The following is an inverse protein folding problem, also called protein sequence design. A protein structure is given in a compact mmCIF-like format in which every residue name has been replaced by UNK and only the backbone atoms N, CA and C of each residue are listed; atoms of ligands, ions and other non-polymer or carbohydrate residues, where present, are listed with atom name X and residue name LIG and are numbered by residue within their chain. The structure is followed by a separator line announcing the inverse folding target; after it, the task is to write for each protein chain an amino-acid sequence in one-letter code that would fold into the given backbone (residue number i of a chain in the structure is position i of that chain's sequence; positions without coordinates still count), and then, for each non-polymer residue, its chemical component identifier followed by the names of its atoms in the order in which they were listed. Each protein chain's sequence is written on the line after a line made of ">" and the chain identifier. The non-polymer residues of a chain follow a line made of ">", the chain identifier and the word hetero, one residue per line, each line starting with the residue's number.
data_IF_077767448103
#
_entry.id   IF_077767448103
#
_cell.length_a   1.000
_cell.length_b   1.000
_cell.length_c   1.000
_cell.angle_alpha   90.00
_cell.angle_beta   90.00
_cell.angle_gamma   90.00
#
_symmetry.space_group_name_H-M   'P 1'
#
loop_
_entity.id
_entity.type
_entity.pdbx_description
1 polymer ?
#
# COMPACT_ATOMS: atom_id res chain seq x y z
N UNK A 1 21.39 9.21 -3.81
CA UNK A 1 20.58 9.41 -3.13
C UNK A 1 21.01 8.70 -2.05
N UNK A 2 20.72 9.27 -0.73
CA UNK A 2 21.16 8.19 0.40
C UNK A 2 19.90 8.73 1.72
N UNK A 3 19.24 7.48 2.28
CA UNK A 3 18.38 7.67 3.08
C UNK A 3 18.52 7.16 3.89
N UNK A 4 18.04 7.64 5.06
CA UNK A 4 18.44 6.71 6.88
C UNK A 4 16.94 6.92 7.56
N UNK A 5 16.49 5.67 7.49
CA UNK A 5 15.06 5.49 8.27
C UNK A 5 15.46 5.30 9.57
N UNK A 6 14.89 6.21 10.45
CA UNK A 6 15.07 5.95 11.79
C UNK A 6 13.81 5.62 12.48
N UNK A 7 13.53 4.48 12.95
CA UNK A 7 12.47 3.29 13.32
C UNK A 7 12.72 3.82 15.07
N UNK A 8 11.17 3.96 15.62
CA UNK A 8 10.65 4.03 16.97
C UNK A 8 9.78 3.21 17.14
N UNK A 9 9.92 1.63 17.76
CA UNK A 9 9.63 0.99 18.02
C UNK A 9 8.11 1.11 18.67
N UNK A 10 6.50 1.01 18.39
CA UNK A 10 5.59 1.51 18.73
C UNK A 10 5.08 0.01 19.16
N UNK A 11 4.72 -0.07 20.53
CA UNK A 11 4.18 -1.54 21.18
C UNK A 11 2.49 -1.12 21.70
N UNK A 12 2.22 0.31 22.03
CA UNK A 12 1.48 0.28 22.82
C UNK A 12 0.37 1.85 21.99
N UNK A 13 -0.90 1.80 21.95
CA UNK A 13 -1.50 3.13 21.84
C UNK A 13 -2.17 3.37 22.68
N UNK A 14 -2.51 4.76 23.25
CA UNK A 14 -3.28 5.49 24.20
C UNK A 14 -3.58 6.59 24.10
N UNK A 15 -4.82 6.68 24.93
CA UNK A 15 -5.70 8.56 24.74
C UNK A 15 -4.62 8.99 25.97
N UNK A 16 -4.61 10.50 25.54
CA UNK A 16 -3.80 11.20 27.06
C UNK A 16 -4.11 12.69 26.77
N UNK A 17 -3.81 13.17 27.47
CA UNK A 17 -3.64 14.69 27.66
C UNK A 17 -3.08 16.04 26.39
N UNK A 18 -1.87 14.67 25.78
CA UNK A 18 -1.05 15.45 24.76
C UNK A 18 -0.02 14.30 23.93
N UNK A 19 -0.24 14.32 22.81
CA UNK A 19 0.39 13.64 21.78
C UNK A 19 2.10 13.48 21.88
N UNK A 20 3.02 12.22 22.00
CA UNK A 20 4.24 12.02 22.22
C UNK A 20 4.00 10.21 22.51
N UNK A 21 5.32 9.69 22.17
CA UNK A 21 6.26 9.02 22.54
C UNK A 21 6.68 8.72 23.64
N UNK A 22 6.49 7.87 24.25
CA UNK A 22 8.13 7.22 25.41
C UNK A 22 7.51 6.02 25.93
N UNK A 23 8.77 5.30 25.95
CA UNK A 23 8.87 3.98 26.39
C UNK A 23 8.02 2.82 25.83
N UNK A 24 8.10 3.76 24.30
CA UNK A 24 7.73 2.68 23.11
C UNK A 24 5.80 2.85 23.06
N UNK A 25 5.41 3.94 24.35
CA UNK A 25 3.93 3.84 23.92
C UNK A 25 3.24 5.08 22.97
N UNK A 26 2.66 4.88 21.90
CA UNK A 26 2.11 6.34 21.72
C UNK A 26 1.07 6.72 22.33
N UNK A 27 1.00 8.02 22.98
CA UNK A 27 0.04 8.81 23.81
C UNK A 27 -0.65 9.40 22.67
N UNK A 28 -1.79 9.98 22.43
CA UNK A 28 -2.21 10.58 21.37
C UNK A 28 -3.75 11.20 22.14
N UNK A 29 -3.19 12.92 21.72
CA UNK A 29 -4.57 13.79 22.47
C UNK A 29 -5.59 13.53 20.76
N UNK A 30 -6.61 13.18 21.68
CA UNK A 30 -7.81 13.01 20.47
C UNK A 30 -8.42 14.32 19.93
N UNK A 31 -8.68 15.47 20.75
CA UNK A 31 -8.54 16.95 20.40
C UNK A 31 -7.61 17.69 19.67
N UNK A 32 -6.43 17.31 19.85
CA UNK A 32 -4.98 17.66 18.62
C UNK A 32 -5.44 17.00 17.27
N UNK A 33 -5.98 15.64 17.50
CA UNK A 33 -6.19 14.98 16.17
C UNK A 33 -7.22 15.62 15.13
N UNK A 34 -8.25 15.60 16.36
CA UNK A 34 -9.75 16.31 15.59
C UNK A 34 -10.08 17.14 14.97
N UNK A 35 -8.34 18.16 15.96
CA UNK A 35 -8.37 19.75 15.30
C UNK A 35 -7.47 19.66 13.89
N UNK A 36 -7.01 19.02 13.56
CA UNK A 36 -6.18 18.38 12.34
C UNK A 36 -7.38 18.48 11.08
N UNK A 37 -7.79 17.72 11.50
CA UNK A 37 -8.99 16.94 10.19
C UNK A 37 -10.07 18.05 10.25
N UNK A 38 -10.76 18.21 11.15
CA UNK A 38 -11.89 19.28 10.80
C UNK A 38 -11.93 20.46 10.45
N UNK A 39 -10.26 21.37 10.08
CA UNK A 39 -10.10 21.90 9.56
C UNK A 39 -10.57 21.96 7.99
N UNK A 40 -10.45 20.87 7.57
CA UNK A 40 -11.32 21.03 6.57
C UNK A 40 -13.32 21.36 6.14
N UNK A 41 -13.48 21.85 5.65
CA UNK A 41 -14.92 22.28 5.54
C UNK A 41 -15.76 20.90 5.01
N UNK A 42 -15.12 19.86 4.24
CA UNK A 42 -15.87 19.01 3.36
C UNK A 42 -16.56 18.13 4.48
N UNK A 43 -15.84 17.81 5.82
CA UNK A 43 -16.49 16.86 6.99
C UNK A 43 -17.57 17.40 7.41
N UNK A 44 -18.35 16.90 7.96
CA UNK A 44 -19.79 17.35 8.26
C UNK A 44 -19.42 16.57 10.16
N UNK A 45 -18.90 14.97 9.80
CA UNK A 45 -18.50 15.06 11.40
C UNK A 45 -16.72 14.09 11.23
N UNK A 46 -16.40 14.53 12.49
CA UNK A 46 -14.88 13.68 12.76
C UNK A 46 -14.77 13.20 13.51
N UNK A 47 -14.28 11.93 13.77
CA UNK A 47 -14.44 10.84 15.33
C UNK A 47 -12.92 10.42 14.73
N UNK A 48 -12.39 9.36 15.83
CA UNK A 48 -11.15 9.09 15.86
C UNK A 48 -11.10 8.04 17.27
N UNK A 49 -11.15 6.47 17.00
CA UNK A 49 -10.99 5.76 18.07
C UNK A 49 -9.55 4.79 17.72
N UNK A 50 -8.98 4.38 18.74
CA UNK A 50 -8.17 3.36 18.93
C UNK A 50 -8.49 1.60 18.69
N UNK A 51 -7.72 1.06 17.72
CA UNK A 51 -7.01 -0.85 18.21
C UNK A 51 -6.33 -1.49 18.13
N UNK A 52 -6.08 -1.78 19.05
CA UNK A 52 -4.70 -2.77 19.36
C UNK A 52 -4.68 -4.41 18.96
N UNK A 53 -3.56 -4.41 18.70
CA UNK A 53 -3.12 -6.10 18.41
C UNK A 53 -3.78 -7.27 19.27
N UNK A 54 -4.39 -7.62 19.25
CA UNK A 54 -5.23 -8.99 19.91
C UNK A 54 -6.78 -8.41 20.40
N UNK A 55 -7.04 -7.44 20.49
CA UNK A 55 -8.52 -6.68 21.46
C UNK A 55 -9.36 -7.44 19.93
N UNK A 56 -10.65 -7.80 20.46
CA UNK A 56 -12.02 -8.10 19.80
C UNK A 56 -12.98 -6.68 19.39
N UNK A 57 -11.72 -6.16 18.59
CA UNK A 57 -11.76 -4.83 17.73
C UNK A 57 -11.97 -5.54 15.86
N UNK A 58 -13.35 -4.74 15.28
CA UNK A 58 -13.37 -4.57 13.96
C UNK A 58 -13.49 -3.42 13.49
N UNK A 59 -12.47 -2.94 12.53
CA UNK A 59 -12.51 -1.83 11.73
C UNK A 59 -13.39 -2.15 10.24
N UNK A 60 -14.00 -1.57 10.08
CA UNK A 60 -15.16 -1.57 8.37
C UNK A 60 -15.77 -0.45 8.53
N UNK A 61 -16.10 -0.01 7.07
CA UNK A 61 -14.85 -0.12 6.14
C UNK A 61 -13.56 0.79 6.06
N UNK A 62 -12.85 0.54 5.80
CA UNK A 62 -11.20 0.57 5.87
C UNK A 62 -11.08 1.15 4.47
N UNK A 63 -10.73 2.39 4.27
CA UNK A 63 -9.88 3.18 2.96
C UNK A 63 -8.64 3.02 2.80
N UNK A 64 -7.65 3.77 3.81
CA UNK A 64 -6.13 3.50 3.75
C UNK A 64 -5.74 3.20 4.91
N UNK A 65 -4.39 2.79 4.83
CA UNK A 65 -3.39 2.32 6.34
C UNK A 65 -2.49 3.17 5.89
N UNK A 66 -1.95 4.15 7.18
CA UNK A 66 -0.76 4.69 6.77
C UNK A 66 0.11 4.73 7.93
N UNK A 67 1.36 4.45 7.20
CA UNK A 67 2.72 4.63 8.61
C UNK A 67 2.90 5.84 8.99
N UNK A 68 2.85 6.27 10.24
CA UNK A 68 3.40 7.48 10.71
C UNK A 68 4.92 7.51 10.41
N UNK A 69 5.07 8.97 9.73
CA UNK A 69 6.66 9.31 9.65
C UNK A 69 6.79 10.29 8.91
N UNK A 70 7.85 11.31 9.29
CA UNK A 70 8.61 12.80 9.25
C UNK A 70 9.77 12.77 9.01
N UNK A 71 10.31 13.84 8.34
CA UNK A 71 12.00 14.00 7.77
C UNK A 71 12.41 14.69 8.88
N UNK A 72 13.51 14.52 9.61
CA UNK A 72 14.46 14.80 10.26
C UNK A 72 15.32 15.36 9.85
N UNK A 73 15.55 14.99 8.50
CA UNK A 73 16.82 15.82 7.75
C UNK A 73 16.45 16.41 6.50
N UNK A 74 16.61 17.42 5.90
CA UNK A 74 16.37 18.02 4.70
C UNK A 74 15.57 19.28 4.40
N UNK A 75 15.63 19.84 3.19
CA UNK A 75 14.73 20.81 3.08
C UNK A 75 13.17 20.23 2.29
N UNK A 76 12.69 19.20 2.11
CA UNK A 76 11.66 18.13 1.94
C UNK A 76 11.04 17.89 3.22
N UNK A 77 9.26 17.74 2.70
CA UNK A 77 8.50 16.97 3.76
C UNK A 77 8.28 15.85 3.34
N UNK A 78 7.62 14.84 4.04
CA UNK A 78 6.95 13.67 3.39
C UNK A 78 5.82 13.92 2.92
N UNK A 79 5.58 12.72 1.74
CA UNK A 79 4.13 13.31 0.81
C UNK A 79 4.40 14.14 0.10
N UNK A 80 5.06 14.10 -0.88
CA UNK A 80 5.54 15.40 -1.28
C UNK A 80 4.39 15.69 -2.49
N UNK A 81 3.35 16.47 -2.79
CA UNK A 81 2.66 16.99 -3.41
C UNK A 81 1.82 16.75 -2.99
N UNK A 82 1.24 16.25 -1.61
CA UNK A 82 -0.24 15.57 -1.44
C UNK A 82 -0.46 16.89 -0.06
N UNK A 83 0.96 16.84 1.11
CA UNK A 83 0.73 17.56 2.47
C UNK A 83 1.95 18.58 2.09
N UNK A 84 3.00 18.10 1.66
CA UNK A 84 4.07 18.98 1.40
C UNK A 84 4.43 19.82 0.57
N UNK A 85 5.38 20.59 0.33
CA UNK A 85 5.80 21.16 -1.15
C UNK A 85 6.23 20.15 -2.15
N UNK A 86 6.21 20.17 -3.66
CA UNK A 86 7.10 19.13 -4.44
C UNK A 86 8.40 19.49 -4.30
N UNK A 87 9.14 19.15 -3.23
CA UNK A 87 10.54 18.52 -3.42
C UNK A 87 10.68 17.13 -3.36
N UNK A 88 12.04 17.09 -4.00
CA UNK A 88 12.55 15.55 -4.04
C UNK A 88 12.37 15.22 -2.92
N UNK A 89 12.22 13.64 -2.43
CA UNK A 89 12.38 13.01 -1.58
C UNK A 89 13.42 11.80 -1.65
N UNK A 90 13.41 10.46 -0.63
CA UNK A 90 14.47 9.78 -0.73
C UNK A 90 15.57 9.94 -0.65
N UNK A 91 15.82 11.13 0.72
CA UNK A 91 17.56 11.33 1.16
C UNK A 91 17.29 11.72 2.27
N UNK A 92 18.47 11.77 2.83
CA UNK A 92 18.52 12.36 4.52
C UNK A 92 18.06 11.60 5.39
N UNK A 93 17.37 12.03 6.51
CA UNK A 93 17.06 11.04 7.72
C UNK A 93 15.44 11.18 7.90
N UNK A 94 14.91 10.08 7.92
CA UNK A 94 13.27 10.19 8.65
C UNK A 94 13.16 9.51 9.79
N UNK A 95 12.07 10.27 10.08
CA UNK A 95 11.92 9.19 11.61
C UNK A 95 10.63 8.19 11.44
N UNK A 96 10.47 7.27 11.43
CA UNK A 96 9.32 6.00 11.56
C UNK A 96 8.78 6.04 12.96
N UNK A 97 7.04 5.75 12.90
CA UNK A 97 7.03 4.96 14.18
C UNK A 97 6.46 3.80 13.75
N UNK A 98 7.61 2.65 13.47
CA UNK A 98 7.09 1.19 13.55
C UNK A 98 6.26 0.60 14.25
N UNK A 99 4.99 0.14 13.71
CA UNK A 99 4.17 -0.57 14.87
C UNK A 99 3.03 0.25 14.90
N UNK A 100 3.30 1.59 14.42
CA UNK A 100 1.79 2.73 14.16
C UNK A 100 1.15 2.60 12.93
N UNK A 101 0.38 2.77 13.10
CA UNK A 101 -0.74 3.04 11.66
C UNK A 101 -1.78 4.14 12.19
N UNK A 102 -2.17 4.71 11.16
CA UNK A 102 -2.97 5.74 11.05
C UNK A 102 -4.27 5.09 9.69
N UNK A 103 -5.33 4.87 10.15
CA UNK A 103 -6.35 4.08 9.43
C UNK A 103 -7.52 4.95 8.54
N UNK A 104 -7.60 5.46 8.23
CA UNK A 104 -9.02 6.30 7.41
C UNK A 104 -10.05 4.96 6.86
N UNK A 105 -11.10 5.53 7.43
CA UNK A 105 -12.86 4.98 7.23
C UNK A 105 -13.54 5.96 7.48
N UNK A 106 -14.72 5.45 6.49
CA UNK A 106 -15.55 6.57 5.95
C UNK A 106 -16.66 5.87 4.71
N UNK A 107 -17.46 6.66 5.05
CA UNK A 107 -18.29 5.70 3.25
C UNK A 107 -17.85 6.39 2.24
N UNK A 108 -17.02 6.18 1.39
CA UNK A 108 -16.19 6.89 0.34
C UNK A 108 -17.30 6.40 -0.83
N UNK A 109 -17.41 5.06 -1.42
CA UNK A 109 -17.64 3.88 -2.24
C UNK A 109 -18.62 2.56 -1.96
N UNK A 110 -17.61 2.09 -0.61
CA UNK A 110 -18.76 1.07 -0.22
C UNK A 110 -18.18 -0.34 -0.43
N UNK A 111 -18.38 -0.20 -1.75
CA UNK A 111 -17.98 -1.92 -1.94
C UNK A 111 -16.73 -2.47 -2.69
N UNK A 112 -15.56 -1.62 -2.19
CA UNK A 112 -14.17 -1.05 -2.35
C UNK A 112 -13.48 -0.68 -1.26
N UNK A 113 -13.51 -1.05 -0.16
CA UNK A 113 -13.65 -0.94 0.96
C UNK A 113 -12.63 -1.99 1.62
N UNK A 114 -12.50 -2.43 2.76
CA UNK A 114 -11.81 -3.26 3.28
C UNK A 114 -12.42 -3.62 5.29
N UNK A 115 -11.86 -4.62 5.53
CA UNK A 115 -11.85 -5.27 7.06
C UNK A 115 -10.35 -5.48 7.91
N UNK A 116 -10.70 -4.59 8.79
CA UNK A 116 -9.10 -5.70 9.35
C UNK A 116 -10.42 -5.61 10.76
N UNK A 117 -9.96 -7.06 11.21
CA UNK A 117 -9.92 -7.33 12.30
C UNK A 117 -8.93 -7.87 13.63
N UNK A 118 -8.62 -7.22 14.89
CA UNK A 118 -7.43 -7.33 15.45
C UNK A 118 -7.41 -8.39 15.83
N UNK A 119 -8.10 -9.40 15.79
CA UNK A 119 -8.06 -10.94 16.78
C UNK A 119 -8.87 -11.82 15.83
N UNK A 120 -8.93 -12.89 16.10
CA UNK A 120 -9.79 -14.17 15.39
C UNK A 120 -8.76 -14.32 14.22
N UNK A 121 -9.86 -15.19 12.96
CA UNK A 121 -9.13 -15.86 12.00
C UNK A 121 -8.30 -14.79 11.01
N UNK A 122 -9.46 -13.68 10.78
CA UNK A 122 -8.74 -12.61 9.59
C UNK A 122 -7.20 -12.39 10.01
N UNK A 123 -7.05 -11.85 11.84
CA UNK A 123 -6.13 -11.62 12.09
C UNK A 123 -4.66 -12.25 11.53
N UNK A 124 -4.69 -13.16 11.07
CA UNK A 124 -3.78 -13.90 10.46
C UNK A 124 -3.47 -13.51 9.03
N UNK A 125 -4.42 -12.91 8.47
CA UNK A 125 -4.31 -12.49 6.86
C UNK A 125 -3.69 -11.05 6.30
N UNK A 126 -4.26 -10.18 7.72
CA UNK A 126 -4.15 -8.72 7.82
C UNK A 126 -2.85 -8.25 8.24
N UNK A 127 -1.76 -7.68 7.55
CA UNK A 127 -0.59 -7.05 8.55
C UNK A 127 -1.33 -6.31 9.52
N UNK A 128 -2.23 -5.41 9.47
CA UNK A 128 -2.93 -4.21 10.09
C UNK A 128 -3.67 -4.86 11.31
N UNK A 129 -3.72 -6.14 11.75
CA UNK A 129 -3.70 -6.45 13.20
C UNK A 129 -2.87 -6.54 13.93
N UNK A 130 -1.93 -6.11 13.76
CA UNK A 130 -0.35 -6.80 14.65
C UNK A 130 0.11 -5.18 14.26
N UNK A 131 -0.12 -3.65 13.84
CA UNK A 131 -0.30 -2.55 14.24
C UNK A 131 -0.95 -1.87 15.08
N UNK A 132 -0.44 -0.87 16.11
CA UNK A 132 -1.33 -0.28 16.72
C UNK A 132 -2.26 1.09 15.83
N UNK A 133 -3.61 0.95 15.86
CA UNK A 133 -4.18 1.33 14.94
C UNK A 133 -4.80 2.53 15.61
N UNK A 134 -4.86 3.89 15.05
CA UNK A 134 -5.72 5.34 15.35
C UNK A 134 -6.03 5.53 13.90
N UNK A 135 -7.58 5.20 14.65
CA UNK A 135 -8.89 5.31 13.34
C UNK A 135 -9.08 6.41 12.95
N UNK A 136 -9.45 6.92 11.93
CA UNK A 136 -10.50 7.94 11.49
C UNK A 136 -11.17 7.68 11.10
N UNK A 137 -12.45 8.16 11.80
CA UNK A 137 -13.97 7.81 11.31
C UNK A 137 -14.97 9.64 11.19
N UNK A 138 -15.04 9.30 9.67
CA UNK A 138 -15.26 10.45 9.01
C UNK A 138 -16.62 10.28 8.24
N UNK A 139 -17.64 11.26 8.42
CA UNK A 139 -19.01 11.63 7.29
C UNK A 139 -18.76 13.27 6.87
N UNK A 140 -18.85 12.93 5.04
CA UNK A 140 -18.29 13.89 4.67
C UNK A 140 -20.14 14.79 4.65
N UNK A 141 -20.09 16.54 4.69
CA UNK A 141 -21.00 17.22 4.31
C UNK A 141 -21.90 16.39 3.10
N UNK A 142 -23.23 16.42 3.20
CA UNK A 142 -24.46 16.04 1.98
C UNK A 142 -23.90 17.16 1.17
N UNK A 143 -24.43 15.79 -0.23
CA UNK A 143 -24.23 16.35 -1.70
C UNK A 143 -22.64 16.22 -1.84
N UNK A 144 -21.30 16.22 -1.42
CA UNK A 144 -20.75 16.21 -1.63
C UNK A 144 -20.05 14.88 -2.80
N UNK A 145 -19.17 15.54 -3.60
CA UNK A 145 -19.06 14.13 -4.46
C UNK A 145 -17.86 13.25 -3.94
N UNK A 146 -17.76 12.14 -4.67
CA UNK A 146 -17.55 10.88 -3.79
C UNK A 146 -15.49 11.08 -3.82
N UNK A 147 -15.35 12.08 -5.35
CA UNK A 147 -13.99 11.90 -5.37
C UNK A 147 -13.40 13.20 -4.26
N UNK A 148 -14.03 14.38 -4.15
CA UNK A 148 -13.52 15.18 -3.52
C UNK A 148 -13.65 14.62 -1.92
N UNK A 149 -14.57 14.07 -1.51
CA UNK A 149 -14.81 13.43 -0.46
C UNK A 149 -13.55 12.31 0.00
N UNK A 150 -13.02 11.74 -1.01
CA UNK A 150 -11.32 10.79 -0.93
C UNK A 150 -10.66 11.47 -0.94
N UNK A 151 -10.61 12.72 -1.61
CA UNK A 151 -9.65 13.08 -1.59
C UNK A 151 -9.31 13.75 -0.23
N UNK A 152 -10.74 14.55 0.69
CA UNK A 152 -10.43 15.05 1.87
C UNK A 152 -9.53 14.00 2.89
N UNK A 153 -10.46 12.56 2.47
CA UNK A 153 -9.77 11.71 3.54
C UNK A 153 -8.47 11.26 3.40
N UNK A 154 -8.49 11.00 2.35
CA UNK A 154 -6.87 10.81 2.23
C UNK A 154 -5.57 12.33 2.67
N UNK A 155 -6.23 13.34 2.68
CA UNK A 155 -5.38 14.43 2.74
C UNK A 155 -5.47 14.47 4.49
N UNK A 156 -6.32 14.16 4.87
CA UNK A 156 -6.90 14.38 6.59
C UNK A 156 -6.27 13.07 7.16
N UNK A 157 -5.71 11.22 6.48
CA UNK A 157 -4.97 10.53 7.00
C UNK A 157 -3.87 10.91 7.14
N UNK A 158 -3.09 11.68 6.14
CA UNK A 158 -1.55 12.06 5.65
C UNK A 158 -1.05 13.10 6.55
N UNK A 159 -1.97 13.83 6.50
CA UNK A 159 -1.81 14.41 7.64
C UNK A 159 -1.57 14.26 9.23
N UNK A 160 -2.52 13.41 9.73
CA UNK A 160 -2.36 13.31 10.84
C UNK A 160 -1.15 12.10 10.91
N UNK A 161 -1.01 11.16 10.22
CA UNK A 161 0.45 10.42 10.17
C UNK A 161 1.65 11.31 10.20
N UNK A 162 1.58 12.60 9.34
CA UNK A 162 2.58 12.79 9.70
C UNK A 162 2.86 13.88 11.16
N UNK A 163 1.99 14.44 11.51
CA UNK A 163 1.81 14.67 12.92
C UNK A 163 2.03 13.88 14.05
N UNK A 164 1.27 12.57 14.18
CA UNK A 164 1.81 11.68 14.93
C UNK A 164 3.37 11.30 14.85
N UNK A 165 3.69 11.08 14.01
CA UNK A 165 5.08 11.34 13.72
C UNK A 165 6.43 12.43 14.08
N UNK A 166 5.80 13.52 14.12
CA UNK A 166 6.21 14.62 14.78
C UNK A 166 6.57 15.07 15.68
N UNK A 167 5.65 14.35 16.64
CA UNK A 167 5.18 14.31 18.26
C UNK A 167 6.43 13.18 18.50
N UNK A 168 7.53 12.91 17.85
CA UNK A 168 8.65 11.76 18.55
C UNK A 168 9.96 12.33 17.57
N UNK A 169 10.09 13.75 17.31
CA UNK A 169 11.07 14.28 17.00
C UNK A 169 11.92 14.40 18.37
N UNK A 170 13.36 14.17 17.91
CA UNK A 170 14.13 14.58 19.02
C UNK A 170 13.99 13.00 20.44
N UNK A 171 13.43 12.03 19.63
CA UNK A 171 13.41 10.76 20.72
C UNK A 171 14.65 9.93 19.94
N UNK A 172 15.32 9.03 20.85
CA UNK A 172 16.58 8.31 20.41
C UNK A 172 15.75 7.17 19.32
N UNK A 173 16.40 6.66 18.63
CA UNK A 173 15.62 5.92 17.23
C UNK A 173 16.19 4.20 17.84
N UNK A 174 15.04 3.55 17.87
CA UNK A 174 15.64 2.03 17.91
C UNK A 174 16.34 1.35 17.23
N UNK A 175 16.07 1.79 15.70
CA UNK A 175 16.98 0.96 14.64
C UNK A 175 17.19 2.01 13.67
N UNK A 176 18.18 2.29 13.38
CA UNK A 176 18.71 2.74 11.67
C UNK A 176 18.90 2.37 10.77
N UNK A 177 18.13 2.08 9.59
CA UNK A 177 18.17 1.57 8.35
C UNK A 177 18.68 2.50 7.18
N UNK A 178 19.12 1.84 6.46
CA UNK A 178 20.27 2.61 5.67
C UNK A 178 20.34 2.26 4.19
N UNK A 179 19.78 3.17 3.57
CA UNK A 179 19.61 2.41 2.13
C UNK A 179 20.44 3.98 1.04
N UNK A 180 21.01 3.04 -0.26
CA UNK A 180 21.78 4.13 -1.26
C UNK A 180 21.41 3.91 -2.42
N UNK A 181 20.45 4.61 -3.23
CA UNK A 181 20.02 4.67 -4.42
C UNK A 181 21.63 5.18 -5.27
N UNK A 182 22.56 4.84 -6.17
CA UNK A 182 23.65 5.60 -6.45
C UNK A 182 23.22 6.32 -8.00
N UNK A 183 24.17 7.08 -8.43
CA UNK A 183 23.93 7.90 -9.75
C UNK A 183 23.49 6.63 -10.93
N UNK A 184 23.01 6.72 -12.13
CA UNK A 184 22.64 5.84 -13.09
C UNK A 184 24.11 4.84 -13.33
N UNK A 185 24.88 5.52 -14.07
CA UNK A 185 26.46 5.82 -14.70
C UNK A 185 27.14 4.62 -13.70
N UNK A 186 26.92 4.95 -12.16
CA UNK A 186 27.79 4.50 -11.16
C UNK A 186 27.14 2.70 -10.97
N UNK A 187 25.80 2.86 -10.70
CA UNK A 187 25.02 1.89 -10.52
C UNK A 187 24.94 0.78 -11.69
N UNK A 188 24.98 1.02 -12.68
CA UNK A 188 25.16 0.15 -13.83
C UNK A 188 25.99 -0.74 -13.83
N UNK A 189 27.03 0.14 -13.28
CA UNK A 189 28.41 -0.98 -13.67
C UNK A 189 29.04 -1.79 -12.12
N UNK A 190 28.28 -1.35 -10.68
CA UNK A 190 29.03 -1.45 -9.60
C UNK A 190 28.82 -2.96 -9.35
N UNK A 191 28.48 -4.26 -10.15
CA UNK A 191 28.52 -5.71 -9.74
C UNK A 191 28.59 -6.03 -11.46
N UNK A 192 29.69 -6.06 -12.55
CA UNK A 192 29.91 -5.97 -13.33
C UNK A 192 30.16 -8.02 -13.77
N UNK A 193 29.69 -8.25 -12.60
CA UNK A 193 29.56 -9.99 -13.24
C UNK A 193 28.54 -10.44 -12.70
N UNK A 194 27.29 -9.40 -12.43
CA UNK A 194 26.03 -10.39 -12.23
C UNK A 194 25.20 -9.15 -13.17
N UNK A 195 23.85 -10.60 -13.47
CA UNK A 195 23.19 -9.79 -13.81
C UNK A 195 22.50 -8.37 -13.33
N UNK A 196 22.29 -7.55 -14.78
CA UNK A 196 21.48 -6.75 -14.00
C UNK A 196 19.71 -6.87 -14.36
N UNK A 197 19.28 -6.30 -12.92
CA UNK A 197 17.80 -6.53 -12.42
C UNK A 197 16.90 -5.42 -12.35
N UNK A 198 15.90 -4.74 -12.89
CA UNK A 198 15.01 -3.48 -12.46
C UNK A 198 13.73 -4.47 -12.17
N UNK A 199 13.03 -3.59 -11.48
CA UNK A 199 11.61 -3.31 -10.48
C UNK A 199 10.29 -3.08 -11.75
N UNK A 200 9.63 -3.26 -12.16
CA UNK A 200 8.45 -2.76 -12.92
C UNK A 200 7.15 -2.45 -12.14
N UNK A 201 7.21 -1.89 -11.41
CA UNK A 201 6.23 -1.41 -10.43
C UNK A 201 5.11 -0.81 -10.93
N UNK A 202 3.99 -1.57 -10.95
CA UNK A 202 2.99 -1.42 -11.59
C UNK A 202 2.18 -0.94 -10.78
N UNK A 203 1.22 0.68 -10.67
CA UNK A 203 0.70 1.58 -9.92
C UNK A 203 -0.87 1.34 -10.73
N UNK A 204 -2.14 1.58 -9.73
CA UNK A 204 -3.56 1.19 -10.05
C UNK A 204 -3.41 2.82 -10.40
N UNK A 205 -4.28 2.85 -11.69
CA UNK A 205 -4.58 4.04 -12.17
C UNK A 205 -5.96 3.45 -13.11
N UNK A 206 -6.97 3.32 -12.89
CA UNK A 206 -8.44 2.96 -13.81
C UNK A 206 -9.12 4.35 -14.03
N UNK A 207 -8.55 5.34 -13.03
CA UNK A 207 -9.70 6.64 -12.77
C UNK A 207 -11.04 5.85 -12.06
N UNK A 208 -11.61 6.53 -11.47
CA UNK A 208 -13.19 6.65 -10.89
C UNK A 208 -12.97 5.99 -9.41
N UNK A 209 -11.72 6.44 -8.79
CA UNK A 209 -10.94 6.23 -7.08
C UNK A 209 -10.23 5.27 -7.65
N UNK A 210 -10.32 4.67 -8.72
CA UNK A 210 -8.73 4.04 -8.68
C UNK A 210 -7.41 4.25 -8.60
N UNK A 211 -7.19 5.25 -8.33
CA UNK A 211 -5.76 6.57 -8.47
C UNK A 211 -4.73 6.17 -7.34
N UNK A 212 -3.59 5.67 -7.76
CA UNK A 212 -2.40 6.27 -7.32
C UNK A 212 -2.03 7.19 -7.62
N UNK A 213 -1.03 7.83 -6.17
CA UNK A 213 -0.47 8.95 -6.92
C UNK A 213 0.87 9.37 -6.35
N UNK A 214 1.71 9.95 -7.75
CA UNK A 214 3.06 9.93 -7.68
C UNK A 214 3.78 11.23 -7.32
N UNK A 215 4.33 11.55 -6.41
CA UNK A 215 4.40 13.23 -6.28
C UNK A 215 3.17 14.42 -6.44
N UNK A 216 2.25 13.65 -5.82
CA UNK A 216 0.67 14.59 -5.67
C UNK A 216 0.41 14.46 -7.26
N UNK A 217 0.75 13.78 -8.84
CA UNK A 217 0.47 13.25 -9.67
C UNK A 217 -0.04 12.23 -9.81
N UNK A 218 -1.73 11.93 -10.25
CA UNK A 218 -2.34 10.75 -10.68
C UNK A 218 -1.49 10.20 -11.35
N UNK A 219 -1.38 8.90 -10.99
CA UNK A 219 -0.01 7.62 -12.16
C UNK A 219 -1.15 7.86 -13.47
N UNK A 220 -2.49 7.52 -13.94
CA UNK A 220 -2.85 7.80 -15.01
C UNK A 220 -2.35 8.66 -15.71
N UNK A 221 -1.37 10.18 -15.45
CA UNK A 221 -1.20 10.53 -16.15
C UNK A 221 0.18 11.26 -16.56
N UNK A 222 1.12 10.13 -16.37
CA UNK A 222 2.34 10.00 -16.82
C UNK A 222 2.67 8.84 -17.26
N UNK A 223 3.78 8.75 -18.09
CA UNK A 223 4.41 7.65 -18.84
C UNK A 223 5.24 6.50 -17.74
N UNK A 224 5.51 5.55 -18.28
CA UNK A 224 6.58 4.81 -16.87
C UNK A 224 7.97 5.19 -17.31
N UNK A 225 7.77 5.62 -15.66
CA UNK A 225 8.78 6.45 -15.46
C UNK A 225 9.95 6.15 -14.23
N UNK A 226 11.33 6.35 -14.98
CA UNK A 226 12.27 6.05 -13.43
C UNK A 226 12.15 6.62 -12.54
N UNK A 227 12.81 5.87 -11.07
CA UNK A 227 12.37 6.42 -9.53
C UNK A 227 13.65 5.91 -9.06
N UNK A 228 14.07 6.31 -7.80
CA UNK A 228 15.18 5.88 -7.03
C UNK A 228 14.07 5.28 -6.01
N UNK A 229 14.50 3.94 -5.95
CA UNK A 229 13.58 3.53 -4.76
C UNK A 229 13.56 3.65 -3.48
N UNK A 230 14.65 4.92 -3.53
CA UNK A 230 14.54 5.41 -1.98
C UNK A 230 13.13 6.48 -1.88
N UNK A 231 12.86 7.01 -3.11
CA UNK A 231 11.77 8.11 -2.92
C UNK A 231 10.54 7.62 -2.63
N UNK A 232 10.14 5.88 -2.65
CA UNK A 232 9.08 5.15 -2.52
C UNK A 232 9.00 5.24 -0.74
N UNK A 233 10.17 4.62 -0.11
CA UNK A 233 10.56 4.62 1.25
C UNK A 233 10.04 6.00 1.85
N UNK A 234 10.45 7.17 1.25
CA UNK A 234 10.40 8.88 1.48
C UNK A 234 9.00 8.90 1.07
N UNK A 235 8.22 8.01 0.98
CA UNK A 235 6.28 8.67 0.40
C UNK A 235 6.09 9.37 -0.74
N UNK A 236 7.05 9.14 -1.96
CA UNK A 236 6.68 9.62 -3.15
C UNK A 236 5.38 9.21 -3.67
N UNK A 237 5.01 7.60 -3.47
CA UNK A 237 3.75 7.40 -3.86
C UNK A 237 2.71 6.84 -2.49
N UNK A 238 1.25 7.34 -3.17
CA UNK A 238 0.63 7.82 -2.05
C UNK A 238 -0.72 6.50 -2.96
N UNK A 239 -1.26 6.08 -2.00
CA UNK A 239 -2.61 5.23 -2.54
C UNK A 239 -4.08 6.17 -2.23
N UNK A 240 -4.50 6.45 -3.52
CA UNK A 240 -6.19 7.04 -3.40
C UNK A 240 -6.62 5.61 -3.64
N UNK A 241 -6.70 4.66 -3.70
CA UNK A 241 -7.41 3.30 -4.38
C UNK A 241 -8.33 3.32 -3.92
N UNK A 242 -9.76 2.81 -4.38
CA UNK A 242 -10.57 2.36 -3.89
C UNK A 242 -10.82 0.75 -4.37
N UNK A 243 -10.36 0.06 -4.37
CA UNK A 243 -10.15 -1.46 -5.36
C UNK A 243 -10.29 -2.41 -4.28
N UNK A 244 -10.36 -3.97 -4.40
CA UNK A 244 -10.40 -4.89 -3.55
C UNK A 244 -9.48 -4.43 -2.07
N UNK A 245 -9.98 -5.28 -0.70
CA UNK A 245 -9.02 -4.75 -0.33
C UNK A 245 -7.80 -5.25 0.06
N UNK A 246 -7.94 -6.83 -0.64
CA UNK A 246 -6.75 -8.00 -0.58
C UNK A 246 -5.57 -7.65 -1.00
N UNK A 247 -6.14 -7.10 -2.62
CA UNK A 247 -4.91 -6.76 -3.64
C UNK A 247 -4.74 -5.79 -3.14
N UNK A 248 -5.25 -4.50 -2.79
CA UNK A 248 -4.75 -2.94 -3.12
C UNK A 248 -3.56 -2.74 -2.00
N UNK A 249 -2.68 -1.86 -3.04
CA UNK A 249 -1.97 -1.54 -2.04
C UNK A 249 -2.06 -0.08 -1.44
N UNK A 250 -1.85 -0.18 0.28
CA UNK A 250 -2.16 1.07 0.93
C UNK A 250 -1.04 2.06 0.94
N UNK A 251 -0.89 2.76 1.41
CA UNK A 251 0.04 3.99 1.45
C UNK A 251 1.49 3.42 2.38
N UNK A 252 0.86 2.42 3.43
CA UNK A 252 1.67 2.04 4.41
C UNK A 252 2.33 0.83 3.55
N UNK A 253 2.01 0.06 2.58
CA UNK A 253 2.67 -0.67 1.84
C UNK A 253 3.74 -0.20 0.56
N UNK A 254 2.94 0.78 0.26
CA UNK A 254 4.15 1.57 -0.93
C UNK A 254 5.54 1.98 0.12
N UNK A 255 5.31 2.48 1.57
CA UNK A 255 6.03 3.02 2.18
C UNK A 255 7.27 2.15 2.75
N UNK A 256 6.63 0.60 2.94
CA UNK A 256 7.11 -0.01 3.38
C UNK A 256 7.72 -0.93 2.20
N UNK A 257 7.37 -0.91 1.11
CA UNK A 257 7.62 -1.93 -0.32
C UNK A 257 8.44 -3.31 0.16
N UNK A 258 7.86 -4.58 0.35
CA UNK A 258 8.90 -5.61 0.30
C UNK A 258 9.57 -6.32 -0.38
N UNK A 259 9.78 -6.32 -2.03
CA UNK A 259 10.13 -6.29 -2.88
C UNK A 259 11.15 -5.33 -3.19
N UNK A 260 11.20 -3.99 -3.00
CA UNK A 260 12.07 -3.15 -2.90
C UNK A 260 13.33 -3.44 -1.62
N UNK A 261 13.00 -4.02 -0.81
CA UNK A 261 13.36 -4.18 0.23
C UNK A 261 14.19 -5.38 0.30
N UNK A 262 13.28 -6.22 -0.18
CA UNK A 262 14.13 -7.63 -0.78
C UNK A 262 15.47 -7.65 -1.64
N UNK A 263 14.80 -6.90 -2.96
CA UNK A 263 15.94 -6.66 -3.93
C UNK A 263 17.07 -5.81 -3.65
N UNK A 264 16.82 -4.92 -2.28
CA UNK A 264 17.70 -3.57 -2.36
C UNK A 264 19.19 -4.97 -1.27
N UNK A 265 18.36 -6.13 -0.42
CA UNK A 265 19.46 -7.13 0.48
C UNK A 265 19.62 -8.14 -0.37
N UNK A 266 19.21 -8.33 -1.60
CA UNK A 266 20.15 -9.20 -2.70
C UNK A 266 20.98 -8.48 -3.59
N UNK A 267 21.01 -7.47 -3.36
CA UNK A 267 21.92 -6.30 -4.49
C UNK A 267 23.80 -6.89 -4.22
N UNK A 268 24.09 -7.01 -5.55
CA UNK A 268 25.60 -7.47 -5.49
C UNK A 268 25.95 -8.72 -5.05
N UNK A 269 24.81 -9.86 -4.59
CA UNK A 269 24.96 -11.32 -4.22
C UNK A 269 24.53 -11.81 -5.46
N UNK A 270 22.86 -11.53 -5.48
CA UNK A 270 22.23 -12.54 -6.65
C UNK A 270 22.80 -11.99 -8.18
N UNK A 271 22.09 -10.33 -8.25
CA UNK A 271 21.90 -9.47 -9.19
C UNK A 271 22.22 -8.39 -8.64
N UNK A 272 22.70 -7.44 -9.84
CA UNK A 272 23.16 -5.59 -9.73
C UNK A 272 21.87 -5.21 -10.10
N UNK A 273 21.55 -4.37 -8.83
CA UNK A 273 19.87 -3.81 -9.08
C UNK A 273 19.73 -2.57 -9.29
N UNK A 274 19.27 -2.12 -10.38
CA UNK A 274 20.09 -0.60 -11.17
C UNK A 274 18.65 0.05 -10.88
N UNK A 275 17.61 -0.03 -10.79
CA UNK A 275 16.18 0.75 -10.20
C UNK A 275 15.07 0.28 -10.65
N UNK A 276 13.93 1.24 -9.87
CA UNK A 276 12.84 1.34 -10.19
C UNK A 276 11.91 1.82 -11.11
N UNK A 277 11.36 1.12 -11.90
CA UNK A 277 10.23 2.03 -13.04
C UNK A 277 8.89 1.87 -12.26
N UNK A 278 8.36 2.86 -12.17
CA UNK A 278 6.78 2.90 -12.32
C UNK A 278 6.34 3.14 -13.21
N UNK A 279 5.05 2.05 -13.93
CA UNK A 279 4.00 2.47 -15.01
C UNK A 279 2.34 2.22 -14.09
N UNK A 280 1.79 2.52 -15.47
CA UNK A 280 0.51 2.72 -15.12
C UNK A 280 -0.07 1.40 -15.32
N UNK A 281 -1.76 1.07 -15.13
CA UNK A 281 -2.49 -0.30 -15.15
C UNK A 281 -3.72 0.67 -15.72
N UNK A 282 -3.94 0.72 -17.22
CA UNK A 282 -4.89 1.71 -17.83
C UNK A 282 -6.08 0.87 -18.10
N UNK A 283 -7.61 1.36 -18.20
CA UNK A 283 -8.18 0.09 -18.49
C UNK A 283 -8.50 0.61 -20.23
N UNK A 284 -8.13 1.74 -20.88
CA UNK A 284 -8.14 1.46 -22.86
C UNK A 284 -6.91 0.17 -23.37
N UNK A 285 -7.20 -0.36 -23.91
CA UNK A 285 -6.14 -1.04 -24.88
C UNK A 285 -5.01 -0.18 -25.32
N UNK A 286 -5.58 0.63 -25.85
CA UNK A 286 -4.54 1.72 -26.59
C UNK A 286 -3.55 2.04 -25.55
N UNK A 287 -3.74 2.50 -24.21
CA UNK A 287 -3.44 2.87 -22.97
C UNK A 287 -2.42 1.99 -22.59
N UNK A 288 -2.92 0.64 -22.48
CA UNK A 288 -2.26 -0.68 -21.74
C UNK A 288 -1.17 -0.60 -23.00
N UNK A 289 -1.45 -0.84 -24.13
CA UNK A 289 -0.08 -0.90 -24.83
C UNK A 289 0.88 0.22 -25.59
N UNK A 290 0.34 1.45 -24.92
CA UNK A 290 1.68 2.60 -24.96
C UNK A 290 2.48 2.33 -23.47
N UNK A 291 1.20 1.95 -22.07
CA UNK A 291 2.21 1.91 -21.35
C UNK A 291 3.50 0.84 -20.93
N UNK A 292 2.78 -0.48 -21.36
CA UNK A 292 3.59 -1.54 -21.86
C UNK A 292 4.77 -1.31 -22.46
N UNK A 293 4.46 -0.93 -23.96
CA UNK A 293 5.54 -0.46 -24.57
C UNK A 293 6.19 0.08 -24.40
N UNK A 294 6.31 1.34 -23.64
CA UNK A 294 7.11 2.75 -22.79
C UNK A 294 8.08 1.63 -22.16
N UNK A 295 7.40 0.77 -20.65
CA UNK A 295 7.97 0.36 -19.45
C UNK A 295 9.47 -0.63 -20.54
N UNK A 296 8.83 -1.38 -21.83
CA UNK A 296 10.03 -2.31 -21.83
C UNK A 296 11.11 -1.62 -22.49
N UNK A 297 10.13 -0.49 -23.31
CA UNK A 297 11.79 0.10 -23.96
C UNK A 297 12.67 1.09 -23.10
N UNK A 298 12.38 1.33 -21.87
CA UNK A 298 12.95 1.82 -20.54
C UNK A 298 13.62 0.89 -20.09
N UNK A 299 12.92 -0.11 -20.19
CA UNK A 299 13.86 -1.68 -19.81
C UNK A 299 14.98 -1.73 -20.72
N UNK A 300 14.63 -1.78 -21.78
CA UNK A 300 16.38 -2.28 -23.22
C UNK A 300 16.85 -0.95 -22.98
N UNK A 301 16.80 0.13 -22.80
CA UNK A 301 17.74 1.54 -22.66
C UNK A 301 18.41 1.36 -21.47
N UNK A 302 18.00 0.94 -20.88
CA UNK A 302 18.66 0.53 -19.29
C UNK A 302 19.89 -0.69 -19.61
N UNK A 303 19.24 -1.57 -20.62
CA UNK A 303 20.14 -2.61 -21.07
C UNK A 303 19.98 -3.90 -19.17
N UNK A 304 19.22 -3.62 -18.62
CA UNK A 304 18.66 -4.66 -18.04
C UNK A 304 18.52 -6.21 -18.55
N UNK A 305 19.06 -7.45 -17.93
CA UNK A 305 18.61 -8.72 -18.38
C UNK A 305 17.44 -9.52 -17.50
N UNK A 306 17.49 -8.52 -16.30
CA UNK A 306 16.08 -8.92 -15.68
C UNK A 306 14.97 -7.93 -15.43
N UNK A 307 13.95 -8.37 -15.00
CA UNK A 307 12.58 -7.61 -14.98
C UNK A 307 11.79 -8.17 -13.79
N UNK A 308 11.93 -7.69 -12.29
CA UNK A 308 10.67 -7.99 -11.49
C UNK A 308 9.43 -7.47 -12.09
N UNK A 309 8.33 -8.21 -11.66
CA UNK A 309 6.94 -7.21 -12.47
C UNK A 309 5.90 -7.37 -11.27
N UNK A 310 5.53 -6.53 -10.82
CA UNK A 310 4.34 -6.60 -9.54
C UNK A 310 3.24 -5.75 -9.90
N UNK A 311 2.05 -6.34 -10.00
CA UNK A 311 0.64 -5.73 -10.43
C UNK A 311 -0.23 -5.30 -8.95
N UNK A 312 -1.02 -4.24 -9.19
CA UNK A 312 -2.04 -4.02 -7.79
C UNK A 312 -3.40 -4.06 -8.57
N UNK A 313 -4.00 -4.78 -7.98
CA UNK A 313 -5.33 -4.96 -8.35
C UNK A 313 -5.55 -6.40 -9.19
N UNK A 314 -7.12 -6.45 -9.64
CA UNK A 314 -7.21 -8.04 -10.73
C UNK A 314 -8.16 -7.29 -11.64
N UNK A 315 -8.08 -8.58 -12.85
CA UNK A 315 -8.79 -8.75 -13.83
C UNK A 315 -8.56 -7.63 -14.59
N UNK A 316 -8.40 -6.26 -14.50
CA UNK A 316 -7.98 -5.34 -15.71
C UNK A 316 -6.30 -5.51 -15.81
N UNK A 317 -5.96 -4.69 -14.16
CA UNK A 317 -3.91 -5.40 -14.06
C UNK A 317 -3.74 -6.20 -14.83
N UNK A 318 -4.00 -7.69 -14.58
CA UNK A 318 -3.50 -8.83 -15.20
C UNK A 318 -3.17 -8.79 -16.79
N UNK A 319 -4.33 -8.34 -17.78
CA UNK A 319 -3.72 -8.15 -18.83
C UNK A 319 -2.47 -7.08 -19.30
N UNK A 320 -2.80 -6.18 -18.08
CA UNK A 320 -1.48 -5.16 -18.24
C UNK A 320 0.05 -6.08 -17.67
N UNK A 321 0.17 -6.93 -16.22
CA UNK A 321 0.89 -7.71 -16.42
C UNK A 321 1.18 -8.71 -17.08
N UNK A 322 0.49 -9.33 -17.59
CA UNK A 322 0.68 -10.59 -18.75
C UNK A 322 1.71 -9.59 -20.46
N UNK A 323 0.96 -8.90 -20.40
CA UNK A 323 1.24 -8.04 -22.15
C UNK A 323 2.94 -7.25 -21.37
N UNK A 324 3.28 -7.01 -19.87
CA UNK A 324 4.02 -6.35 -19.84
C UNK A 324 5.40 -7.46 -20.16
N UNK A 325 5.26 -8.85 -19.71
CA UNK A 325 5.70 -9.93 -19.35
C UNK A 325 6.38 -10.44 -20.86
N UNK A 326 5.21 -10.48 -21.64
CA UNK A 326 4.82 -10.84 -23.05
C UNK A 326 6.29 -9.80 -23.87
N UNK A 327 6.01 -8.73 -23.77
CA UNK A 327 6.59 -7.76 -24.42
C UNK A 327 8.40 -7.58 -23.83
N UNK A 328 8.52 -7.70 -22.52
CA UNK A 328 9.69 -8.08 -22.12
C UNK A 328 10.59 -8.98 -22.66
N UNK A 329 9.95 -10.43 -22.42
CA UNK A 329 10.47 -11.90 -22.82
C UNK A 329 10.66 -11.74 -24.46
N UNK A 330 9.54 -10.94 -25.32
CA UNK A 330 10.01 -11.07 -26.39
C UNK A 330 11.15 -10.10 -26.79
N UNK A 331 11.65 -9.23 -26.10
CA UNK A 331 12.51 -8.15 -25.77
C UNK A 331 13.68 -8.70 -25.67
N UNK A 332 14.25 -10.29 -25.07
CA UNK A 332 15.02 -10.67 -24.24
C UNK A 332 15.39 -10.47 -23.04
N UNK A 333 14.27 -9.91 -22.45
CA UNK A 333 14.68 -9.66 -21.12
C UNK A 333 13.76 -10.87 -20.10
N UNK A 334 14.48 -11.14 -18.93
CA UNK A 334 13.87 -12.27 -18.46
C UNK A 334 13.04 -11.86 -17.12
N UNK A 335 11.72 -12.23 -16.98
CA UNK A 335 10.58 -11.71 -16.25
C UNK A 335 10.38 -12.76 -15.00
N UNK A 336 9.76 -12.13 -13.95
CA UNK A 336 9.68 -12.47 -13.09
C UNK A 336 8.49 -11.61 -12.47
N UNK A 337 6.89 -12.37 -11.88
CA UNK A 337 5.81 -12.03 -12.00
C UNK A 337 5.40 -11.98 -10.75
N UNK A 338 4.80 -11.16 -9.91
CA UNK A 338 4.17 -10.84 -8.17
C UNK A 338 3.00 -10.55 -8.25
N UNK A 339 1.50 -11.29 -8.33
CA UNK A 339 0.34 -11.24 -8.34
C UNK A 339 -0.62 -12.34 -7.37
N UNK A 340 -1.69 -11.94 -7.02
CA UNK A 340 -2.66 -12.97 -6.46
C UNK A 340 -3.64 -14.00 -7.70
N UNK A 341 -4.46 -14.24 -6.80
CA UNK A 341 -5.41 -15.39 -7.43
C UNK A 341 -6.46 -15.10 -7.40
N UNK A 342 -7.23 -15.05 -8.13
CA UNK A 342 -8.89 -15.15 -8.20
C UNK A 342 -9.45 -16.47 -8.99
N UNK A 343 -8.95 -17.40 -8.22
CA UNK A 343 -9.33 -19.32 -8.85
C UNK A 343 -10.48 -19.61 -7.83
N UNK A 344 -11.44 -18.58 -7.70
CA UNK A 344 -12.68 -19.28 -7.23
C UNK A 344 -12.72 -19.73 -5.79
N UNK A 345 -13.83 -20.11 -5.38
CA UNK A 345 -13.80 -20.78 -3.78
C UNK A 345 -13.06 -21.94 -3.55
N UNK A 346 -12.98 -22.37 -4.69
CA UNK A 346 -12.31 -23.76 -4.25
C UNK A 346 -11.09 -24.26 -5.31
N UNK A 347 -10.46 -23.13 -5.50
CA UNK A 347 -9.08 -22.88 -6.11
C UNK A 347 -9.02 -23.49 -7.57
N UNK A 348 -10.14 -23.74 -8.18
CA UNK A 348 -10.40 -24.86 -9.49
C UNK A 348 -10.55 -23.78 -10.75
N UNK A 349 -10.67 -22.24 -10.83
CA UNK A 349 -10.92 -21.58 -11.61
C UNK A 349 -9.82 -21.13 -12.20
N UNK A 350 -9.66 -20.72 -13.71
CA UNK A 350 -8.62 -19.42 -13.88
C UNK A 350 -8.12 -18.78 -13.07
N UNK A 351 -6.71 -18.50 -12.58
CA UNK A 351 -6.36 -17.83 -11.55
C UNK A 351 -6.38 -16.36 -12.34
N UNK A 352 -6.19 -15.95 -13.36
CA UNK A 352 -5.88 -14.68 -13.49
C UNK A 352 -6.79 -14.72 -15.16
N UNK A 353 -7.02 -13.37 -15.62
CA UNK A 353 -7.87 -13.28 -16.24
C UNK A 353 -7.02 -12.85 -17.77
N UNK A 354 -5.69 -12.81 -17.80
CA UNK A 354 -4.91 -13.26 -19.38
C UNK A 354 -3.60 -14.30 -18.60
N UNK A 355 -2.96 -14.63 -20.13
CA UNK A 355 -2.27 -15.75 -19.58
C UNK A 355 -1.16 -15.71 -20.84
N UNK A 356 0.15 -15.86 -20.43
CA UNK A 356 0.91 -16.10 -21.68
C UNK A 356 1.90 -17.33 -21.56
N UNK A 357 2.42 -17.90 -22.47
CA UNK A 357 3.44 -19.17 -22.50
C UNK A 357 4.85 -18.26 -21.82
N UNK A 358 4.68 -16.94 -22.21
CA UNK A 358 6.39 -16.39 -21.56
C UNK A 358 6.25 -15.96 -19.95
N UNK A 359 4.92 -15.88 -19.42
CA UNK A 359 4.98 -15.71 -18.07
C UNK A 359 4.93 -17.36 -17.04
N UNK A 360 6.12 -17.28 -17.15
CA UNK A 360 6.64 -19.22 -16.71
C UNK A 360 7.66 -18.95 -15.23
N UNK A 361 7.66 -17.83 -14.90
CA UNK A 361 7.33 -17.64 -13.74
C UNK A 361 6.75 -16.61 -12.83
N UNK A 362 5.88 -17.23 -12.00
CA UNK A 362 5.25 -16.65 -11.12
C UNK A 362 4.85 -17.10 -9.90
N UNK A 363 5.07 -15.99 -9.08
CA UNK A 363 4.99 -15.79 -7.79
C UNK A 363 3.76 -15.41 -7.30
N UNK A 364 2.64 -16.40 -6.43
CA UNK A 364 1.29 -16.32 -5.96
C UNK A 364 1.21 -15.36 -4.54
N UNK A 365 0.62 -14.55 -4.12
CA UNK A 365 0.19 -13.94 -3.01
C UNK A 365 -0.89 -15.07 -2.19
N UNK A 366 -1.83 -16.02 -2.98
CA UNK A 366 -2.33 -16.61 -2.40
C UNK A 366 -4.30 -16.44 -3.16
N UNK A 367 -5.08 -17.16 -2.99
CA UNK A 367 -6.40 -17.20 -3.50
C UNK A 367 -7.40 -16.35 -2.79
N UNK A 368 -7.98 -15.16 -3.58
CA UNK A 368 -8.65 -13.96 -3.15
C UNK A 368 -9.76 -14.06 -2.61
N UNK A 369 -10.67 -15.65 -3.14
CA UNK A 369 -11.83 -15.90 -3.37
C UNK A 369 -12.15 -17.05 -1.66
N UNK A 370 -11.40 -17.39 -1.63
CA UNK A 370 -11.52 -18.20 -0.07
C UNK A 370 -12.09 -17.56 0.97
N UNK A 371 -13.54 -18.58 0.99
CA UNK A 371 -14.41 -18.22 2.01
C UNK A 371 -13.40 -18.07 3.53
N UNK A 372 -14.01 -17.11 4.85
CA UNK A 372 -13.84 -17.03 5.70
C UNK A 372 -15.07 -16.45 6.68
N UNK A 373 -15.29 -17.13 8.26
CA UNK A 373 -15.99 -16.36 8.52
C UNK A 373 -15.70 -15.66 9.73
N UNK A 374 -15.54 -14.39 10.33
CA UNK A 374 -15.16 -13.81 11.21
C UNK A 374 -16.30 -13.62 12.33
N UNK A 375 -15.59 -14.25 13.68
CA UNK A 375 -16.36 -13.71 14.61
C UNK A 375 -17.05 -12.87 15.00
N UNK A 376 -18.42 -12.44 15.64
CA UNK A 376 -18.03 -11.58 16.50
C UNK A 376 -17.17 -10.44 17.29
N UNK A 377 -17.60 -8.91 16.68
CA UNK A 377 -16.18 -8.36 18.05
C UNK A 377 -16.90 -7.51 18.94
N UNK A 378 -16.56 -7.42 20.15
CA UNK A 378 -17.03 -6.40 21.08
C UNK A 378 -16.72 -5.16 21.01
N UNK A 379 -16.01 -5.12 19.81
CA UNK A 379 -15.79 -3.17 19.46
C UNK A 379 -16.10 -3.32 17.61
N UNK A 380 -16.68 -2.34 17.22
CA UNK A 380 -16.78 -1.73 15.65
C UNK A 380 -16.68 -0.69 15.43
N UNK A 381 -15.68 -0.07 14.75
CA UNK A 381 -14.94 1.11 14.64
C UNK A 381 -15.89 1.29 13.36
N UNK A 382 -16.58 2.50 12.68
CA UNK A 382 -17.31 2.46 11.56
C UNK A 382 -18.50 1.98 11.14
N UNK A 383 -18.71 1.69 10.14
CA UNK A 383 -19.86 1.01 10.12
C UNK A 383 -20.19 -0.41 9.29
N UNK A 384 -21.06 -1.42 10.08
CA UNK A 384 -20.55 -2.77 10.08
C UNK A 384 -21.55 -3.25 8.58
N UNK A 385 -22.73 -2.48 8.52
CA UNK A 385 -23.72 -2.80 7.28
C UNK A 385 -23.13 -3.01 6.25
N UNK A 386 -21.64 -2.34 5.70
CA UNK A 386 -21.02 -2.54 4.53
C UNK A 386 -20.44 -3.79 4.04
N UNK A 387 -20.58 -4.82 5.31
CA UNK A 387 -20.23 -6.34 5.09
C UNK A 387 -20.86 -6.77 4.01
N UNK A 388 -22.23 -6.65 3.74
CA UNK A 388 -23.13 -7.42 2.53
C UNK A 388 -22.76 -6.59 1.21
N UNK A 389 -22.31 -5.58 1.14
CA UNK A 389 -22.19 -5.17 0.02
C UNK A 389 -20.66 -4.62 -0.25
N UNK A 390 -19.50 -5.19 0.27
CA UNK A 390 -18.26 -4.93 -0.09
C UNK A 390 -17.31 -5.99 -0.73
N UNK A 391 -16.72 -5.64 -1.54
CA UNK A 391 -15.87 -6.72 -2.25
C UNK A 391 -15.59 -8.10 -1.64
N UNK A 392 -16.05 -9.32 -2.36
CA UNK A 392 -16.28 -10.70 -1.49
C UNK A 392 -17.00 -10.90 0.04
N UNK A 393 -17.87 -9.73 -0.17
CA UNK A 393 -19.19 -9.97 0.61
C UNK A 393 -20.55 -9.75 -0.41
N UNK A 394 -21.17 -10.16 0.36
CA UNK A 394 -22.68 -10.93 -0.40
C UNK A 394 -23.81 -11.01 0.04
N UNK A 395 -25.48 -10.26 0.14
CA UNK A 395 -26.09 -10.49 1.08
C UNK A 395 -26.54 -11.18 2.04
N UNK A 396 -26.35 -10.69 3.20
CA UNK A 396 -26.24 -11.82 4.44
C UNK A 396 -24.92 -12.45 4.72
N UNK A 397 -23.93 -11.44 4.37
CA UNK A 397 -22.39 -11.61 5.15
C UNK A 397 -22.78 -11.51 6.57
N UNK A 398 -23.37 -10.43 6.81
CA UNK A 398 -23.52 -9.71 8.29
C UNK A 398 -24.98 -10.47 9.15
N UNK A 399 -24.26 -11.48 9.86
CA UNK A 399 -25.34 -12.27 10.20
C UNK A 399 -26.04 -11.74 11.48
N UNK A 400 -27.19 -12.25 12.14
CA UNK A 400 -27.76 -11.11 13.18
C UNK A 400 -27.00 -11.19 14.54
N UNK A 401 -26.15 -12.53 14.60
CA UNK A 401 -25.02 -12.53 15.66
C UNK A 401 -23.97 -11.65 15.75
N UNK A 402 -23.66 -11.03 14.67
CA UNK A 402 -22.53 -10.04 14.44
C UNK A 402 -21.08 -10.80 13.56
N UNK A 403 -21.37 -12.08 13.70
CA UNK A 403 -20.66 -12.79 12.85
C UNK A 403 -20.52 -12.22 10.92
N UNK A 404 -19.35 -12.53 10.40
CA UNK A 404 -19.36 -11.71 8.86
C UNK A 404 -18.78 -12.98 8.20
N UNK A 405 -19.60 -13.68 6.71
CA UNK A 405 -19.04 -14.74 6.16
C UNK A 405 -18.60 -13.53 4.81
N UNK A 406 -17.46 -13.88 4.53
CA UNK A 406 -17.05 -13.31 3.46
C UNK A 406 -15.89 -13.67 2.99
N UNK A 407 -15.56 -13.32 1.57
CA UNK A 407 -14.21 -13.79 0.77
C UNK A 407 -13.06 -13.47 1.51
N UNK A 408 -11.50 -13.71 1.48
CA UNK A 408 -10.78 -13.00 1.99
C UNK A 408 -10.54 -11.97 0.94
N UNK A 409 -10.95 -11.73 -0.07
CA UNK A 409 -11.03 -10.64 -1.12
C UNK A 409 -11.24 -9.27 -0.29
N UNK A 410 -12.37 -9.20 0.94
CA UNK A 410 -12.96 -8.42 1.80
C UNK A 410 -11.76 -8.01 2.76
N UNK A 411 -10.82 -8.81 3.32
CA UNK A 411 -9.56 -8.64 4.18
C UNK A 411 -8.55 -7.61 3.91
N UNK A 412 -8.25 -6.78 4.32
CA UNK A 412 -7.47 -5.23 4.37
C UNK A 412 -5.88 -6.13 4.16
N UNK A 413 -4.94 -6.38 2.67
CA UNK A 413 -4.03 -6.71 2.10
C UNK A 413 -3.86 -8.31 2.60
N UNK A 414 -4.69 -8.88 2.31
CA UNK A 414 -4.87 -10.53 2.82
C UNK A 414 -3.65 -11.58 1.39
N UNK A 415 -3.95 -10.78 0.10
CA UNK A 415 -3.49 -11.45 -1.00
C UNK A 415 -2.26 -9.90 -1.36
N UNK A 416 -1.76 -9.03 -0.63
CA UNK A 416 -0.79 -8.24 -1.41
C UNK A 416 -0.13 -8.76 -2.16
N UNK A 417 -0.17 -7.95 -3.39
CA UNK A 417 0.77 -8.30 -4.33
C UNK A 417 2.00 -7.69 -4.33
N UNK A 418 2.32 -7.12 -3.57
CA UNK A 418 3.89 -6.89 -3.09
C UNK A 418 4.36 -8.04 -1.71
N UNK A 419 3.52 -9.15 -1.66
CA UNK A 419 4.13 -10.00 -0.65
C UNK A 419 3.92 -9.31 0.51
N UNK A 420 3.26 -8.47 1.12
CA UNK A 420 2.85 -7.74 2.35
C UNK A 420 2.64 -8.75 3.38
N UNK A 421 1.86 -9.65 3.15
CA UNK A 421 0.97 -11.05 3.96
C UNK A 421 2.41 -12.07 5.41
N UNK A 422 1.67 -12.27 6.00
CA UNK A 422 2.31 -13.34 7.41
C UNK A 422 2.55 -14.38 6.60
N UNK A 423 1.51 -15.16 5.86
CA UNK A 423 1.28 -16.68 5.28
C UNK A 423 1.88 -16.75 4.26
N UNK A 424 2.91 -17.96 4.32
CA UNK A 424 3.57 -18.55 2.91
C UNK A 424 3.50 -19.97 2.75
N UNK A 425 3.28 -20.51 1.26
CA UNK A 425 3.14 -21.59 1.25
C UNK A 425 4.00 -22.22 0.19
N UNK A 426 4.82 -22.77 0.23
CA UNK A 426 5.87 -23.67 -1.19
C UNK A 426 5.17 -24.96 -1.36
N UNK A 427 4.95 -24.97 -3.03
CA UNK A 427 4.71 -26.41 -3.16
C UNK A 427 5.94 -27.38 -2.98
N UNK A 428 6.13 -28.03 -2.64
CA UNK A 428 7.30 -29.36 -2.18
C UNK A 428 7.54 -29.84 -3.80
#
# INVERSE_FOLDING_TARGET
>A
MKLQVHKLCIKGLAWGEKTGVKDGILTVCRDEVLGLVRSDPNFLKVDADLALPGEKTRIIPVKDVIEPRCKLEGKNGIFPGMINDVETVGYGKTLVLEGAAVVTCGKVVGFQEGIIDMSGPAAEYTPFAHTCNLVLVVDPVEGLERHDYEASLRIAGLKVAEYLAKSAVGATPDTVESYEAKPLNEAMTEYPGLPKVAYLYMLQSQGLLHDTYVYGVDAKRILPTLINYTEVFDGAIVSGNCVSACDKNSTYYHLNNPIIKAMAARHGKDYNFVGVSITNEHVTLADKKRSSSYAVKLAQTLGVEGLLISEEGFGNPDADLIMNCRKAENAGIKTVLVTDEYAGRDGASQSLADAAKEADAVVTAGNANEIIVLPAMEKVIGYPNYADVIAGGFQGSLRPDGSIEVELQAITGSTSELGFTRISAITI
#
